data_IF_626808897868
#
_entry.id   IF_626808897868
#
_cell.length_a   1.000
_cell.length_b   1.000
_cell.length_c   1.000
_cell.angle_alpha   90.00
_cell.angle_beta   90.00
_cell.angle_gamma   90.00
#
_symmetry.space_group_name_H-M   'P 1'
#
loop_
_entity.id
_entity.type
_entity.pdbx_description
1 polymer ?
#
# COMPACT_ATOMS: atom_id res chain seq x y z
N UNK A 1 -17.79 57.09 -5.95
CA UNK A 1 -18.60 55.75 -5.71
C UNK A 1 -17.53 54.76 -6.44
N UNK A 2 -16.37 54.46 -6.18
CA UNK A 2 -15.81 53.18 -6.66
C UNK A 2 -15.49 51.93 -5.49
N UNK A 3 -16.14 51.48 -5.95
CA UNK A 3 -15.96 49.89 -4.47
C UNK A 3 -14.59 49.79 -4.80
N UNK A 4 -13.23 49.42 -3.79
CA UNK A 4 -12.28 48.74 -3.55
C UNK A 4 -12.88 47.86 -3.99
N UNK A 5 -12.66 46.69 -4.95
CA UNK A 5 -12.50 44.94 -5.24
C UNK A 5 -11.40 44.36 -4.32
N UNK A 6 -11.81 44.28 -2.88
CA UNK A 6 -10.74 43.21 -1.89
C UNK A 6 -11.39 41.91 -2.00
N UNK A 7 -10.56 41.59 -3.29
CA UNK A 7 -10.74 40.27 -3.79
C UNK A 7 -10.29 39.19 -2.49
N UNK A 8 -10.96 38.86 -1.35
CA UNK A 8 -10.99 38.14 -0.54
C UNK A 8 -9.84 36.89 -1.03
N UNK A 9 -8.51 36.80 -1.03
CA UNK A 9 -7.72 35.51 -0.98
C UNK A 9 -8.80 34.26 -0.27
N UNK A 10 -9.18 33.14 -1.20
CA UNK A 10 -9.58 32.30 -0.94
C UNK A 10 -9.03 31.29 -0.10
N UNK A 11 -9.31 31.43 1.22
CA UNK A 11 -8.38 30.22 2.34
C UNK A 11 -7.69 29.00 1.60
N UNK A 12 -6.34 29.09 2.01
CA UNK A 12 -5.45 28.12 1.87
C UNK A 12 -6.41 26.37 0.90
N UNK A 13 -5.77 26.34 0.21
CA UNK A 13 -6.12 24.79 0.03
C UNK A 13 -6.04 24.00 0.91
N UNK A 14 -6.91 23.00 1.27
CA UNK A 14 -6.90 22.38 2.34
C UNK A 14 -6.32 21.02 1.78
N UNK A 15 -5.29 20.69 2.89
CA UNK A 15 -4.11 19.73 2.32
C UNK A 15 -4.83 18.73 2.26
N UNK A 16 -5.53 17.88 1.15
CA UNK A 16 -6.05 16.56 0.99
C UNK A 16 -5.48 15.88 1.20
N UNK A 17 -4.74 15.35 2.52
CA UNK A 17 -3.90 14.36 2.47
C UNK A 17 -5.03 13.06 2.38
N UNK A 18 -4.33 12.40 1.10
CA UNK A 18 -5.64 11.14 1.25
C UNK A 18 -4.81 10.39 2.07
N UNK A 19 -5.49 9.93 2.56
CA UNK A 19 -5.05 8.72 3.50
C UNK A 19 -4.53 7.35 2.52
N UNK A 20 -3.11 7.22 2.03
CA UNK A 20 -3.29 5.90 1.59
C UNK A 20 -3.18 4.83 1.93
N UNK A 21 -4.25 4.22 2.06
CA UNK A 21 -4.49 2.92 2.97
C UNK A 21 -2.92 1.72 2.40
N UNK A 22 -2.51 1.59 3.84
CA UNK A 22 -0.87 0.70 3.83
C UNK A 22 -1.51 -0.72 3.32
N UNK A 23 -0.53 -0.79 1.66
CA UNK A 23 -1.04 -2.20 0.95
C UNK A 23 -0.03 -3.30 1.50
N UNK A 24 -0.52 -4.46 1.30
CA UNK A 24 0.40 -5.27 2.00
C UNK A 24 1.72 -5.52 1.40
N UNK A 25 2.85 -6.21 2.10
CA UNK A 25 3.92 -6.57 1.49
C UNK A 25 3.74 -7.34 0.50
N UNK A 26 4.55 -7.20 -0.60
CA UNK A 26 4.54 -8.46 -1.80
C UNK A 26 6.18 -8.46 -1.67
N UNK A 27 6.48 -10.01 -2.01
CA UNK A 27 7.73 -10.35 -2.22
C UNK A 27 7.66 -11.08 -3.90
N UNK A 28 8.98 -11.02 -4.27
CA UNK A 28 9.35 -11.29 -5.89
C UNK A 28 9.76 -13.02 -5.70
N UNK A 29 10.24 -13.53 -4.52
CA UNK A 29 10.85 -14.75 -4.19
C UNK A 29 9.76 -15.63 -2.87
N UNK A 30 9.48 -16.65 -3.51
CA UNK A 30 9.35 -17.46 -2.16
C UNK A 30 10.38 -17.76 -0.35
N UNK A 31 11.31 -17.92 -1.13
CA UNK A 31 12.82 -17.43 0.12
C UNK A 31 12.29 -16.59 1.09
N UNK A 32 12.26 -15.44 -0.28
CA UNK A 32 12.16 -14.10 0.71
C UNK A 32 10.93 -13.64 1.49
N UNK A 33 9.60 -14.07 1.01
CA UNK A 33 8.43 -13.75 1.46
C UNK A 33 8.12 -15.04 2.72
N UNK A 34 8.87 -15.94 2.94
CA UNK A 34 9.07 -17.17 4.27
C UNK A 34 10.12 -16.46 5.58
N UNK A 35 11.65 -15.91 4.78
CA UNK A 35 12.11 -15.70 6.10
C UNK A 35 11.88 -13.89 6.70
N UNK A 36 10.13 -13.41 5.85
CA UNK A 36 9.99 -12.41 6.19
C UNK A 36 8.73 -12.69 6.99
N UNK A 37 8.07 -13.48 6.90
CA UNK A 37 7.28 -14.56 8.05
C UNK A 37 7.92 -15.00 8.88
N UNK A 38 9.16 -15.62 8.82
CA UNK A 38 9.75 -16.15 9.91
C UNK A 38 10.07 -15.34 11.29
N UNK A 39 10.61 -13.95 10.32
CA UNK A 39 11.04 -12.85 11.48
C UNK A 39 9.96 -11.80 12.05
N UNK A 40 8.91 -12.38 11.36
CA UNK A 40 7.08 -11.38 12.16
C UNK A 40 7.04 -12.57 12.56
N UNK A 41 7.38 -13.96 13.54
CA UNK A 41 6.75 -14.71 14.06
C UNK A 41 5.71 -15.10 13.89
N UNK A 42 5.02 -15.61 12.43
CA UNK A 42 3.61 -15.82 12.14
C UNK A 42 4.06 -17.35 11.81
N UNK A 43 3.38 -17.91 12.53
CA UNK A 43 2.95 -19.36 13.03
C UNK A 43 2.25 -20.41 11.78
N UNK A 44 0.78 -19.67 11.53
CA UNK A 44 0.29 -20.18 10.43
C UNK A 44 0.24 -18.89 9.05
N UNK A 45 0.72 -19.16 8.25
CA UNK A 45 0.03 -18.29 6.88
C UNK A 45 0.75 -19.08 5.82
N UNK A 46 0.25 -18.51 4.58
CA UNK A 46 -0.19 -19.46 3.32
C UNK A 46 0.55 -18.02 2.66
N UNK A 47 1.17 -18.48 1.26
CA UNK A 47 1.75 -17.87 0.45
C UNK A 47 0.61 -17.99 -1.05
N UNK A 48 0.35 -16.49 -1.04
CA UNK A 48 -0.41 -16.56 -2.25
C UNK A 48 0.26 -15.72 -3.42
N UNK A 49 0.16 -16.65 -4.33
CA UNK A 49 1.12 -15.78 -5.86
C UNK A 49 -0.25 -14.74 -6.82
N UNK A 50 0.11 -13.50 -6.72
CA UNK A 50 -0.89 -12.42 -7.11
C UNK A 50 -0.80 -12.73 -8.65
N UNK A 51 -0.10 -13.49 -9.41
CA UNK A 51 0.17 -13.42 -10.96
C UNK A 51 -0.75 -14.74 -11.28
N UNK A 52 -0.81 -14.33 -12.51
CA UNK A 52 -1.49 -15.52 -13.47
C UNK A 52 -0.43 -17.04 -13.42
N UNK A 53 -0.39 -18.28 -13.28
CA UNK A 53 -0.09 -19.28 -13.64
C UNK A 53 0.48 -19.12 -14.92
N UNK A 54 2.13 -19.48 -15.16
CA UNK A 54 2.40 -19.48 -15.87
C UNK A 54 3.70 -17.98 -16.47
N UNK A 55 3.04 -16.94 -15.49
CA UNK A 55 4.08 -15.46 -15.66
C UNK A 55 5.39 -15.87 -15.11
N UNK A 56 6.29 -15.13 -15.83
CA UNK A 56 7.40 -15.32 -15.53
C UNK A 56 7.72 -14.72 -14.30
N UNK A 57 7.40 -13.48 -13.87
CA UNK A 57 7.40 -12.66 -12.57
C UNK A 57 6.65 -13.58 -11.64
N UNK A 58 6.67 -13.51 -10.28
CA UNK A 58 6.14 -13.82 -8.98
C UNK A 58 6.06 -12.67 -8.32
N UNK A 59 4.70 -12.39 -7.83
CA UNK A 59 4.14 -11.52 -7.22
C UNK A 59 3.52 -12.04 -5.65
N UNK A 60 4.40 -12.78 -4.87
CA UNK A 60 3.92 -13.55 -3.88
C UNK A 60 3.58 -12.39 -2.43
N UNK A 61 1.97 -12.57 -1.74
CA UNK A 61 1.86 -11.96 -0.74
C UNK A 61 2.26 -13.37 0.74
N UNK A 62 2.08 -12.70 1.83
CA UNK A 62 2.24 -13.83 2.90
C UNK A 62 1.18 -13.33 3.49
N UNK A 63 -0.39 -14.48 3.56
CA UNK A 63 -1.58 -14.21 4.08
C UNK A 63 -1.38 -14.82 5.68
N UNK A 64 -1.90 -14.42 6.67
CA UNK A 64 -1.43 -14.57 7.98
C UNK A 64 -3.05 -15.39 8.11
N UNK A 65 -3.28 -16.69 8.74
CA UNK A 65 -4.38 -17.32 8.68
C UNK A 65 -4.50 -16.58 10.15
N UNK A 66 -5.91 -16.01 10.55
CA UNK A 66 -6.66 -15.34 12.14
C UNK A 66 -7.02 -16.20 13.13
#
# INVERSE_FOLDING_TARGET
MGSIYYTVRLKKKADRKRKTRRRPKSFKSVESAEAWAKANKLKKYHLKNLRLPGSSDMKIQVIAEK
#
